data_IF_029686283347
#
_entry.id   IF_029686283347
#
_cell.length_a   1.000
_cell.length_b   1.000
_cell.length_c   1.000
_cell.angle_alpha   90.00
_cell.angle_beta   90.00
_cell.angle_gamma   90.00
#
_symmetry.space_group_name_H-M   'P 1'
#
loop_
_entity.id
_entity.type
_entity.pdbx_description
1 polymer ?
#
# COMPACT_ATOMS: atom_id res chain seq x y z
N UNK A 1 -9.43 -5.40 -6.26
CA UNK A 1 -8.91 -5.29 -5.09
C UNK A 1 -8.28 -4.29 -4.14
N UNK A 2 -8.46 -3.98 -3.14
CA UNK A 2 -7.52 -2.68 -3.17
C UNK A 2 -6.75 -2.62 -1.46
N UNK A 3 -5.56 -1.72 -1.60
CA UNK A 3 -4.37 -1.94 -0.35
C UNK A 3 -4.49 -0.63 -0.30
N UNK A 4 -4.74 0.16 0.86
CA UNK A 4 -4.56 1.58 1.70
C UNK A 4 -3.67 1.38 2.94
N UNK A 5 -3.21 2.88 2.44
CA UNK A 5 -1.89 3.27 3.44
C UNK A 5 -2.37 4.29 4.33
N UNK A 6 -2.96 4.24 5.35
CA UNK A 6 -2.58 5.18 6.42
C UNK A 6 -2.07 6.54 6.91
N UNK A 7 -2.55 7.65 6.91
CA UNK A 7 -1.44 8.90 7.26
C UNK A 7 -1.40 8.61 8.27
N UNK A 8 -0.30 8.96 8.79
CA UNK A 8 0.22 9.36 10.32
C UNK A 8 0.23 11.23 10.54
N UNK A 9 -0.94 11.73 11.26
CA UNK A 9 -1.31 12.64 11.36
C UNK A 9 -0.51 13.74 11.81
N UNK A 10 0.45 13.08 12.86
CA UNK A 10 1.69 14.08 12.40
C UNK A 10 2.21 14.30 11.52
N UNK A 11 2.66 13.87 9.97
CA UNK A 11 3.57 14.28 9.02
C UNK A 11 2.78 13.90 7.85
N UNK A 12 1.45 13.26 7.85
CA UNK A 12 0.44 13.19 6.43
C UNK A 12 -0.96 13.70 6.73
N UNK A 13 -0.98 14.31 5.75
CA UNK A 13 -2.48 14.76 5.90
C UNK A 13 -3.53 14.17 4.83
N UNK A 14 -3.01 13.15 4.14
CA UNK A 14 -3.86 12.13 3.06
C UNK A 14 -3.66 10.66 3.06
N UNK A 15 -4.40 9.99 3.28
CA UNK A 15 -4.50 8.59 2.95
C UNK A 15 -4.09 8.08 1.19
N UNK A 16 -3.42 7.38 1.58
CA UNK A 16 -3.36 6.68 -0.23
C UNK A 16 -4.04 5.22 -0.10
N UNK A 17 -5.05 5.22 -1.18
CA UNK A 17 -6.10 4.01 -1.81
C UNK A 17 -5.57 3.83 -3.08
N UNK A 18 -4.89 2.19 -3.33
CA UNK A 18 -4.54 1.47 -4.59
C UNK A 18 -5.85 0.85 -4.98
N UNK A 19 -6.68 1.09 -6.08
CA UNK A 19 -7.24 0.17 -6.57
C UNK A 19 -6.67 -0.58 -7.61
N UNK A 20 -7.16 -1.85 -7.28
CA UNK A 20 -6.65 -2.64 -8.70
C UNK A 20 -7.51 -4.04 -9.09
N UNK A 21 -7.51 -3.36 -10.45
CA UNK A 21 -8.35 -3.72 -11.67
C UNK A 21 -8.56 -5.47 -12.15
N UNK A 22 -8.81 -6.32 -12.20
CA UNK A 22 -8.39 -7.42 -12.89
C UNK A 22 -7.34 -7.97 -12.40
N UNK A 23 -6.84 -8.53 -10.65
CA UNK A 23 -5.83 -9.25 -10.11
C UNK A 23 -6.00 -10.29 -10.47
N UNK A 24 -4.95 -11.00 -11.39
CA UNK A 24 -5.19 -12.54 -11.16
C UNK A 24 -3.74 -13.08 -10.47
N UNK A 25 -2.75 -12.25 -9.70
CA UNK A 25 -1.79 -13.08 -8.54
C UNK A 25 -1.86 -12.01 -7.53
N UNK A 26 -2.14 -12.36 -6.44
CA UNK A 26 -1.74 -11.61 -5.20
C UNK A 26 -0.75 -12.94 -4.36
N UNK A 27 0.31 -11.92 -3.95
CA UNK A 27 1.47 -12.78 -2.99
C UNK A 27 1.74 -12.13 -1.86
N UNK A 28 1.50 -12.34 -0.08
CA UNK A 28 2.20 -11.70 0.66
C UNK A 28 2.96 -12.28 1.37
N UNK A 29 4.63 -12.46 1.38
CA UNK A 29 5.78 -12.62 2.36
C UNK A 29 5.88 -11.57 3.59
N UNK A 30 6.20 -12.56 4.64
CA UNK A 30 6.40 -11.98 5.88
C UNK A 30 7.77 -12.50 6.60
N UNK A 31 8.72 -11.97 7.55
CA UNK A 31 9.42 -12.55 8.52
C UNK A 31 8.74 -13.45 9.05
N UNK A 32 9.55 -14.64 8.62
CA UNK A 32 8.53 -16.17 9.60
C UNK A 32 8.12 -15.74 10.61
N UNK A 33 8.68 -15.17 11.69
CA UNK A 33 8.83 -15.07 13.87
C UNK A 33 7.64 -13.95 13.59
N UNK A 34 6.79 -13.33 13.08
CA UNK A 34 5.86 -12.65 13.43
C UNK A 34 4.49 -12.87 12.83
N UNK A 35 3.80 -12.83 13.70
CA UNK A 35 2.04 -13.21 13.16
C UNK A 35 1.32 -12.65 11.50
N UNK A 36 1.27 -12.99 10.89
CA UNK A 36 0.70 -12.88 9.82
C UNK A 36 -0.06 -11.36 9.73
N UNK A 37 -0.54 -10.92 10.50
CA UNK A 37 -1.36 -9.70 10.70
C UNK A 37 -0.41 -8.66 11.82
N UNK A 38 0.57 -9.09 11.62
CA UNK A 38 1.75 -7.80 12.30
C UNK A 38 2.14 -6.57 11.38
N UNK A 39 1.95 -5.54 11.43
CA UNK A 39 2.59 -4.43 10.67
C UNK A 39 4.21 -5.11 9.88
N UNK A 40 3.91 -4.69 8.27
CA UNK A 40 5.04 -4.98 6.96
C UNK A 40 5.78 -3.65 7.95
N UNK A 41 5.63 -2.74 8.78
CA UNK A 41 6.74 -1.98 8.35
C UNK A 41 6.55 -0.88 7.79
N UNK A 42 7.76 0.42 7.72
CA UNK A 42 7.42 1.25 6.78
C UNK A 42 7.26 0.57 5.12
N UNK A 43 7.18 1.20 4.13
CA UNK A 43 7.20 0.55 2.93
C UNK A 43 8.45 1.39 2.67
N UNK A 44 9.76 0.37 2.34
CA UNK A 44 10.99 0.71 1.95
C UNK A 44 11.07 0.88 0.03
N UNK A 45 10.36 0.30 -1.00
CA UNK A 45 9.93 -0.15 -1.96
C UNK A 45 8.64 0.12 -2.76
N UNK A 46 8.55 0.94 -3.59
CA UNK A 46 6.98 0.55 -4.38
C UNK A 46 7.42 0.86 -5.92
N UNK A 47 7.13 -0.39 -6.42
CA UNK A 47 7.72 -0.34 -8.28
C UNK A 47 6.51 -0.95 -8.51
N UNK A 48 6.28 -0.23 -9.97
CA UNK A 48 5.29 -1.16 -10.87
C UNK A 48 5.89 -1.48 -12.12
N UNK A 49 6.15 -2.95 -12.10
CA UNK A 49 6.91 -3.87 -13.78
C UNK A 49 5.74 -4.22 -14.59
N UNK A 50 6.68 -4.34 -15.89
CA UNK A 50 5.37 -4.63 -16.99
C UNK A 50 5.32 -6.24 -16.79
N UNK A 51 4.19 -6.46 -17.06
CA UNK A 51 3.66 -8.25 -16.70
C UNK A 51 3.00 -8.60 -17.91
N UNK A 52 2.88 -9.49 -18.60
CA UNK A 52 1.75 -10.06 -19.53
C UNK A 52 0.60 -10.21 -19.20
N UNK A 53 -0.10 -9.99 -17.97
CA UNK A 53 -1.46 -9.51 -17.71
C UNK A 53 -1.84 -8.10 -17.52
N UNK A 54 -0.54 -7.60 -17.18
CA UNK A 54 -0.88 -5.99 -17.28
C UNK A 54 0.43 -5.24 -16.75
N UNK A 55 0.30 -5.11 -14.96
CA UNK A 55 1.51 -4.79 -14.67
C UNK A 55 1.94 -5.60 -13.41
N UNK A 56 3.12 -6.29 -12.52
CA UNK A 56 3.12 -6.90 -11.11
C UNK A 56 3.38 -5.45 -10.15
N UNK A 57 2.94 -5.25 -9.73
CA UNK A 57 3.00 -3.90 -8.39
C UNK A 57 3.70 -4.69 -7.11
N UNK A 58 4.92 -4.21 -7.06
CA UNK A 58 5.80 -4.51 -6.03
C UNK A 58 5.71 -3.57 -4.90
N UNK A 59 5.37 -4.20 -3.64
CA UNK A 59 5.29 -3.24 -2.25
C UNK A 59 6.54 -3.73 -1.37
N UNK A 60 7.81 -3.26 -1.49
CA UNK A 60 8.22 -4.31 -0.25
C UNK A 60 8.58 -3.04 1.07
N UNK A 61 8.28 -3.94 2.05
CA UNK A 61 8.00 -3.31 3.86
C UNK A 61 9.38 -3.82 4.19
N UNK A 62 9.73 -3.01 5.42
CA UNK A 62 11.06 -3.27 6.30
C UNK A 62 10.24 -5.06 7.00
N UNK A 63 9.36 -5.39 7.29
CA UNK A 63 9.49 -6.36 7.94
C UNK A 63 8.43 -7.62 6.70
N UNK A 64 8.65 -7.39 5.05
CA UNK A 64 7.96 -7.84 4.61
C UNK A 64 7.74 -7.58 3.11
N UNK A 65 6.88 -8.16 2.23
CA UNK A 65 6.33 -7.55 0.90
C UNK A 65 5.26 -7.95 0.55
N UNK A 66 4.51 -7.66 -0.37
CA UNK A 66 3.11 -7.80 -1.10
C UNK A 66 4.09 -7.49 -2.64
N UNK A 67 3.45 -8.32 -3.58
CA UNK A 67 3.01 -8.95 -5.16
C UNK A 67 1.92 -8.37 -5.63
N UNK A 68 1.44 -7.74 -6.48
CA UNK A 68 0.37 -7.97 -7.09
C UNK A 68 0.09 -8.22 -8.60
N UNK A 69 -0.13 -9.14 -9.06
CA UNK A 69 -0.52 -9.29 -11.24
C UNK A 69 -1.54 -8.38 -10.93
N UNK A 70 -2.18 -7.77 -12.01
CA UNK A 70 -3.14 -7.45 -12.28
C UNK A 70 -3.30 -6.64 -13.61
N UNK A 71 -4.60 -6.36 -13.96
CA UNK A 71 -4.54 -5.56 -15.36
C UNK A 71 -3.96 -4.10 -15.24
N UNK A 72 -4.42 -3.75 -14.36
CA UNK A 72 -4.32 -2.21 -13.92
C UNK A 72 -4.70 -1.48 -13.00
N UNK A 73 -3.95 -0.09 -12.16
CA UNK A 73 -4.40 0.03 -10.77
C UNK A 73 -4.48 1.73 -10.64
N UNK A 74 -5.23 2.37 -9.85
CA UNK A 74 -5.37 3.34 -9.72
C UNK A 74 -5.03 3.97 -8.29
N UNK A 75 -4.05 4.83 -7.83
CA UNK A 75 -3.68 5.31 -6.78
C UNK A 75 -4.72 6.42 -7.02
N UNK A 76 -4.93 6.77 -5.73
CA UNK A 76 -6.10 8.04 -5.10
C UNK A 76 -5.75 8.60 -3.79
N UNK A 77 -5.40 9.50 -3.69
CA UNK A 77 -5.20 10.05 -2.31
C UNK A 77 -6.44 11.33 -1.86
N UNK A 78 -6.48 10.38 -0.53
CA UNK A 78 -7.91 11.16 0.12
C UNK A 78 -7.71 11.86 0.80
N UNK A 79 -7.69 13.24 1.59
CA UNK A 79 -7.69 13.86 2.73
C UNK A 79 -8.15 12.89 3.85
N UNK A 80 -7.17 12.99 4.77
CA UNK A 80 -7.24 11.93 6.13
C UNK A 80 -7.98 13.41 7.25
N UNK A 81 -8.90 12.92 8.15
CA UNK A 81 -9.00 13.45 9.20
C UNK A 81 -8.44 13.45 10.22
N UNK A 82 -7.56 13.92 10.76
CA UNK A 82 -7.01 14.13 12.21
C UNK A 82 -7.65 15.09 12.67
N UNK A 83 -8.66 15.04 13.81
CA UNK A 83 -9.10 15.68 14.76
C UNK A 83 -8.77 16.25 15.40
N UNK A 84 -7.41 16.10 15.88
CA UNK A 84 -6.28 16.74 16.92
C UNK A 84 -4.99 17.57 16.51
N UNK A 85 -5.29 17.55 15.17
CA UNK A 85 -4.43 18.84 14.32
C UNK A 85 -5.18 20.04 14.09
N UNK A 86 -4.21 21.27 14.98
CA UNK A 86 -4.33 22.61 14.69
C UNK A 86 -4.77 22.82 13.29
N UNK A 87 -6.35 23.80 13.16
CA UNK A 87 -6.27 23.94 11.40
C UNK A 87 -5.82 25.09 11.33
N UNK A 88 -4.33 24.28 9.58
CA UNK A 88 -3.87 25.66 9.85
C UNK A 88 -4.79 26.51 8.83
N UNK A 89 -4.29 27.58 9.57
CA UNK A 89 -5.16 29.08 8.31
C UNK A 89 -4.62 29.29 6.83
#
# INVERSE_FOLDING_TARGET
MQLGFRHNCWKHEEDLTIRYTGVTRFTLQTASDMPRVTRLGEVILDEVLPHPDGCAHEIACHTGSTTIVCRDLTATWVEASCPDQPQKD
#
